data_IF_518761877756
#
_entry.id   IF_518761877756
#
_cell.length_a   1.000
_cell.length_b   1.000
_cell.length_c   1.000
_cell.angle_alpha   90.00
_cell.angle_beta   90.00
_cell.angle_gamma   90.00
#
_symmetry.space_group_name_H-M   'P 1'
#
loop_
_entity.id
_entity.type
_entity.pdbx_description
1 polymer ?
#
# COMPACT_ATOMS: atom_id res chain seq x y z
N UNK A 1 -10.56 19.34 5.49
CA UNK A 1 -11.18 18.54 3.98
C UNK A 1 -10.60 18.88 2.52
N UNK A 2 -10.74 20.83 2.64
CA UNK A 2 -9.96 21.31 1.22
C UNK A 2 -8.82 20.73 0.62
N UNK A 3 -7.79 21.03 1.52
CA UNK A 3 -6.32 20.19 1.31
C UNK A 3 -6.61 18.63 0.15
N UNK A 4 -7.32 17.70 0.46
CA UNK A 4 -7.31 16.65 -0.06
C UNK A 4 -7.41 16.55 -1.48
N UNK A 5 -9.03 17.33 -1.43
CA UNK A 5 -9.78 17.48 -2.81
C UNK A 5 -8.71 18.19 -4.04
N UNK A 6 -7.73 19.87 -3.60
CA UNK A 6 -7.19 20.00 -4.02
C UNK A 6 -5.32 19.30 -4.07
N UNK A 7 -5.15 17.79 -3.32
CA UNK A 7 -4.21 17.51 -3.61
C UNK A 7 -4.62 16.12 -5.10
N UNK A 8 -5.79 15.65 -4.88
CA UNK A 8 -6.10 14.41 -5.60
C UNK A 8 -6.30 15.31 -7.16
N UNK A 9 -6.88 16.47 -7.13
CA UNK A 9 -6.77 17.03 -8.35
C UNK A 9 -5.47 17.22 -9.50
N UNK A 10 -4.45 18.20 -8.19
CA UNK A 10 -2.85 17.92 -8.46
C UNK A 10 -2.36 16.80 -8.95
N UNK A 11 -2.92 15.47 -8.60
CA UNK A 11 -2.27 14.07 -8.71
C UNK A 11 -2.84 13.63 -9.87
N UNK A 12 -3.94 13.55 -10.10
CA UNK A 12 -4.77 13.47 -11.44
C UNK A 12 -4.41 14.82 -12.78
N UNK A 13 -4.20 15.98 -12.36
CA UNK A 13 -3.89 16.59 -13.52
C UNK A 13 -2.32 16.62 -14.02
N UNK A 14 -0.93 15.87 -12.85
CA UNK A 14 -0.07 15.17 -13.11
C UNK A 14 -0.29 13.86 -13.60
N UNK A 15 -0.97 13.05 -13.68
CA UNK A 15 -1.39 12.08 -14.65
C UNK A 15 -1.28 12.51 -15.58
N UNK A 16 -2.45 13.22 -15.88
CA UNK A 16 -2.94 13.53 -17.12
C UNK A 16 -1.59 14.35 -18.09
N UNK A 17 -0.70 15.49 -17.40
CA UNK A 17 0.60 15.73 -17.95
C UNK A 17 1.24 14.71 -19.03
N UNK A 18 1.63 13.78 -17.64
CA UNK A 18 2.42 12.73 -17.81
C UNK A 18 2.21 11.54 -18.86
N UNK A 19 0.77 11.49 -19.21
CA UNK A 19 -0.29 10.58 -19.93
C UNK A 19 -1.66 10.76 -20.15
N UNK A 20 -1.84 11.38 -21.50
CA UNK A 20 -2.91 12.10 -21.35
C UNK A 20 -4.25 11.03 -21.41
N UNK A 21 -5.66 11.31 -20.58
CA UNK A 21 -6.37 10.16 -20.97
C UNK A 21 -6.61 9.12 -19.87
N UNK A 22 -5.10 8.63 -19.15
CA UNK A 22 -4.84 8.03 -18.17
C UNK A 22 -5.86 8.55 -16.57
N UNK A 23 -5.99 9.87 -16.09
CA UNK A 23 -6.33 10.61 -15.07
C UNK A 23 -7.95 9.97 -14.65
N UNK A 24 -8.98 10.47 -16.32
CA UNK A 24 -10.54 9.74 -15.76
C UNK A 24 -10.32 8.29 -15.34
N UNK A 25 -9.61 7.41 -15.61
CA UNK A 25 -9.75 6.11 -15.20
C UNK A 25 -9.18 6.10 -13.87
N UNK A 26 -8.18 6.66 -13.31
CA UNK A 26 -8.00 6.57 -11.67
C UNK A 26 -9.05 7.70 -11.18
N UNK A 27 -9.52 8.40 -11.52
CA UNK A 27 -10.42 9.18 -10.52
C UNK A 27 -11.42 7.97 -9.79
N UNK A 28 -12.06 6.97 -10.17
CA UNK A 28 -12.97 6.03 -9.42
C UNK A 28 -12.12 5.51 -8.30
N UNK A 29 -10.73 5.15 -9.07
CA UNK A 29 -9.74 4.35 -7.74
C UNK A 29 -9.85 5.21 -7.26
N UNK A 30 -9.24 6.56 -7.43
CA UNK A 30 -8.92 7.39 -6.11
C UNK A 30 -9.95 7.51 -5.50
N UNK A 31 -11.36 7.70 -5.40
CA UNK A 31 -12.48 8.09 -5.09
C UNK A 31 -12.73 7.14 -3.74
N UNK A 32 -12.60 5.80 -4.24
CA UNK A 32 -12.79 4.70 -3.96
C UNK A 32 -12.09 4.43 -2.75
N UNK A 33 -10.59 4.52 -2.95
CA UNK A 33 -9.52 4.62 -1.90
C UNK A 33 -9.68 5.89 -0.97
N UNK A 34 -9.74 6.53 -1.34
CA UNK A 34 -10.17 8.00 -0.05
C UNK A 34 -11.30 7.64 1.10
N UNK A 35 -12.49 7.38 0.02
CA UNK A 35 -13.67 6.97 0.72
C UNK A 35 -13.46 6.06 1.68
N UNK A 36 -12.47 4.71 1.52
CA UNK A 36 -12.10 3.76 2.11
C UNK A 36 -11.25 3.98 3.47
N UNK A 37 -10.62 5.24 3.26
CA UNK A 37 -9.67 5.40 4.13
C UNK A 37 -10.46 6.39 5.09
N UNK A 38 -11.19 7.33 5.00
CA UNK A 38 -12.16 7.86 5.60
C UNK A 38 -13.18 7.43 6.24
N UNK A 39 -13.53 5.90 5.74
CA UNK A 39 -14.35 5.33 6.23
C UNK A 39 -13.85 4.44 7.44
N UNK A 40 -12.50 4.40 7.58
CA UNK A 40 -11.68 3.61 8.24
C UNK A 40 -10.52 3.98 9.32
N UNK A 41 -11.03 5.03 9.37
CA UNK A 41 -10.69 6.39 10.17
C UNK A 41 -8.77 6.76 9.65
N UNK A 42 -8.12 6.56 8.53
CA UNK A 42 -7.03 7.16 7.95
C UNK A 42 -7.18 8.53 7.65
N UNK A 43 -6.14 9.38 8.43
CA UNK A 43 -5.58 10.64 8.34
C UNK A 43 -5.42 10.92 6.85
N UNK A 44 -5.64 12.00 6.15
CA UNK A 44 -4.65 12.62 5.07
C UNK A 44 -3.49 13.33 5.53
N UNK A 45 -2.15 12.90 5.26
CA UNK A 45 -1.20 13.52 5.07
C UNK A 45 -0.61 14.43 4.39
N UNK A 46 -0.99 15.31 4.29
CA UNK A 46 -0.57 16.54 3.23
C UNK A 46 1.36 16.55 3.05
N UNK A 47 1.44 15.76 1.86
CA UNK A 47 3.07 16.05 1.65
C UNK A 47 3.39 17.47 1.20
N UNK A 48 4.05 18.66 1.97
CA UNK A 48 4.78 19.40 1.45
C UNK A 48 5.97 19.35 0.73
N UNK A 49 6.19 19.65 -0.80
CA UNK A 49 6.74 18.77 -1.76
C UNK A 49 7.03 18.54 -3.30
N UNK A 50 7.73 18.53 -3.56
CA UNK A 50 7.95 17.92 -5.36
C UNK A 50 7.08 17.35 -5.91
N UNK A 51 6.66 16.06 -4.44
CA UNK A 51 5.85 15.15 -5.06
C UNK A 51 4.29 14.87 -4.90
N UNK A 52 3.57 15.21 -5.79
CA UNK A 52 2.26 15.38 -5.74
C UNK A 52 1.65 13.95 -5.24
N UNK A 53 2.19 13.56 -4.34
CA UNK A 53 1.84 12.37 -3.71
C UNK A 53 0.27 12.04 -3.01
N UNK A 54 -0.31 11.63 -2.61
CA UNK A 54 -1.28 11.33 -1.94
C UNK A 54 -0.92 10.49 -0.56
N UNK A 55 -1.00 10.75 0.63
CA UNK A 55 -0.47 10.06 1.95
C UNK A 55 -1.76 9.53 2.27
N UNK A 56 -2.01 8.90 3.19
CA UNK A 56 -2.89 8.28 4.38
C UNK A 56 -2.19 7.82 5.46
N UNK A 57 -2.25 7.93 6.88
CA UNK A 57 -1.40 7.57 7.76
C UNK A 57 -2.99 7.16 8.72
N UNK A 58 -2.62 6.16 9.63
CA UNK A 58 -3.38 6.00 10.61
C UNK A 58 -3.43 6.87 11.45
N UNK A 59 -4.26 7.05 12.21
CA UNK A 59 -4.80 7.92 13.24
C UNK A 59 -4.13 8.21 14.53
N UNK A 60 -2.97 9.68 14.76
CA UNK A 60 -1.85 9.57 16.05
C UNK A 60 -0.58 9.03 15.12
N UNK A 61 -0.52 8.70 14.25
CA UNK A 61 0.65 7.95 13.63
C UNK A 61 1.20 9.03 12.48
N UNK A 62 2.61 9.38 12.29
CA UNK A 62 3.23 10.16 10.87
C UNK A 62 3.56 8.88 10.18
N UNK A 63 3.32 7.99 9.92
CA UNK A 63 3.59 6.80 9.32
C UNK A 63 2.72 6.48 8.22
N UNK A 64 2.57 6.42 6.70
CA UNK A 64 1.89 6.62 5.95
C UNK A 64 1.81 5.13 5.87
N UNK A 65 0.77 5.05 6.30
CA UNK A 65 -0.30 3.58 5.63
C UNK A 65 -0.37 3.37 4.27
N UNK A 66 -0.88 4.03 3.65
CA UNK A 66 -0.73 4.17 1.59
C UNK A 66 -0.57 5.12 1.38
N UNK A 67 0.58 5.08 0.34
CA UNK A 67 0.80 6.20 -0.53
C UNK A 67 0.33 6.00 -1.88
N UNK A 68 0.31 6.97 -2.91
CA UNK A 68 -0.08 6.78 -4.36
C UNK A 68 0.81 8.41 -4.74
N UNK A 69 1.83 7.70 -5.66
CA UNK A 69 2.51 8.87 -6.16
C UNK A 69 2.59 8.63 -7.64
N UNK A 70 2.32 9.56 -8.61
CA UNK A 70 2.20 9.82 -9.93
C UNK A 70 4.02 9.37 -10.74
N UNK A 71 3.45 8.67 -11.87
CA UNK A 71 4.48 8.32 -12.31
C UNK A 71 3.85 8.06 -14.03
N UNK A 72 5.37 8.37 -15.32
CA UNK A 72 5.33 8.73 -16.40
C UNK A 72 4.82 7.68 -17.81
N UNK A 73 4.74 6.43 -16.47
CA UNK A 73 4.69 4.81 -17.45
C UNK A 73 3.53 4.12 -17.27
N UNK A 74 2.61 4.06 -16.18
CA UNK A 74 1.95 3.61 -15.47
C UNK A 74 0.29 4.69 -15.06
N UNK A 75 0.91 5.82 -15.28
CA UNK A 75 0.27 6.54 -14.40
C UNK A 75 0.37 7.25 -13.48
N UNK A 76 0.78 6.42 -12.49
CA UNK A 76 0.63 6.27 -10.89
C UNK A 76 1.12 4.70 -10.33
N UNK A 77 1.44 5.24 -8.79
CA UNK A 77 1.87 3.87 -7.75
C UNK A 77 1.31 3.99 -6.89
N UNK A 78 1.07 2.76 -6.26
CA UNK A 78 0.20 2.78 -5.12
C UNK A 78 1.18 2.26 -4.12
N UNK A 79 1.57 2.32 -2.75
CA UNK A 79 2.44 1.82 -2.10
C UNK A 79 1.42 1.79 -1.02
N UNK A 80 1.60 0.56 -0.07
CA UNK A 80 1.43 -0.05 1.30
C UNK A 80 2.42 -0.56 2.09
N UNK A 81 1.86 -0.04 3.27
CA UNK A 81 3.42 -0.24 4.05
C UNK A 81 4.71 -0.07 3.93
N UNK A 82 4.36 1.03 2.97
CA UNK A 82 6.22 1.29 2.77
C UNK A 82 7.56 1.68 3.55
N UNK A 83 7.04 2.24 4.72
CA UNK A 83 7.62 2.55 6.21
C UNK A 83 8.52 1.63 6.65
N UNK A 84 9.62 1.34 6.69
CA UNK A 84 10.50 0.34 7.99
C UNK A 84 9.96 0.57 9.25
N UNK A 85 9.38 1.67 9.81
CA UNK A 85 8.74 1.20 11.27
C UNK A 85 7.65 0.35 11.15
N UNK A 86 6.85 -0.08 10.20
CA UNK A 86 5.51 -1.14 9.81
C UNK A 86 6.54 -2.17 10.38
N UNK A 87 5.16 -3.46 11.12
CA UNK A 87 6.22 -4.71 11.22
C UNK A 87 6.08 -5.68 10.02
N UNK A 88 7.63 -6.12 10.20
CA UNK A 88 7.92 -6.73 8.83
C UNK A 88 7.10 -8.11 8.29
N UNK A 89 6.40 -8.86 9.28
CA UNK A 89 5.25 -9.50 8.87
C UNK A 89 4.09 -9.00 8.26
N UNK A 90 3.74 -7.99 8.70
CA UNK A 90 2.62 -7.62 7.37
C UNK A 90 3.58 -6.72 6.27
N UNK A 91 4.62 -6.00 6.31
CA UNK A 91 5.35 -5.87 4.66
C UNK A 91 5.40 -7.05 3.94
N UNK A 92 5.64 -8.26 4.92
CA UNK A 92 5.85 -9.62 3.49
C UNK A 92 4.34 -9.71 2.89
N UNK A 93 3.54 -9.41 3.91
CA UNK A 93 2.32 -9.83 3.28
C UNK A 93 1.59 -8.91 2.47
N UNK A 94 1.95 -7.91 2.67
CA UNK A 94 1.90 -6.65 1.40
C UNK A 94 2.65 -7.37 0.18
N UNK A 95 3.79 -7.49 0.30
CA UNK A 95 5.16 -7.71 -0.66
C UNK A 95 4.02 -8.78 -1.86
N UNK A 96 3.98 -10.12 -1.17
CA UNK A 96 3.40 -11.35 -1.17
C UNK A 96 2.18 -11.07 -2.28
N UNK A 97 1.13 -10.21 -1.60
CA UNK A 97 0.22 -10.31 -2.38
C UNK A 97 0.02 -9.00 -3.54
N UNK A 98 0.82 -7.99 -3.12
CA UNK A 98 1.20 -7.31 -4.65
C UNK A 98 1.84 -7.76 -5.85
N UNK A 99 2.76 -8.88 -5.07
CA UNK A 99 3.71 -9.51 -6.48
C UNK A 99 2.72 -10.00 -7.18
N UNK A 100 1.81 -11.07 -6.44
CA UNK A 100 0.81 -12.05 -6.79
C UNK A 100 0.14 -10.93 -7.94
N UNK A 101 -0.49 -10.15 -7.81
CA UNK A 101 -1.48 -8.64 -8.59
C UNK A 101 -0.90 -8.14 -9.89
N UNK A 102 0.23 -7.97 -9.55
CA UNK A 102 1.26 -7.50 -10.43
C UNK A 102 1.77 -8.68 -11.40
N UNK A 103 1.26 -10.20 -11.36
CA UNK A 103 1.46 -11.37 -11.76
C UNK A 103 2.53 -12.00 -12.57
N UNK A 104 3.88 -10.69 -11.43
CA UNK A 104 4.67 -11.32 -11.08
C UNK A 104 5.13 -13.17 -10.56
N UNK A 105 6.11 -14.25 -11.35
CA UNK A 105 6.44 -15.12 -10.48
C UNK A 105 6.81 -14.85 -9.19
N UNK A 106 5.81 -15.79 -7.84
CA UNK A 106 6.42 -15.26 -6.76
C UNK A 106 8.20 -15.78 -6.85
N UNK A 107 9.24 -14.55 -5.70
CA UNK A 107 10.46 -14.75 -5.95
C UNK A 107 11.27 -15.86 -6.31
N UNK A 108 12.07 -16.20 -6.82
CA UNK A 108 12.98 -16.88 -7.16
C UNK A 108 13.32 -17.86 -6.04
N UNK A 109 13.52 -19.26 -6.18
CA UNK A 109 13.94 -19.98 -5.62
C UNK A 109 15.57 -19.69 -4.03
N UNK A 110 14.93 -20.31 -2.91
CA UNK A 110 16.05 -19.06 -1.71
C UNK A 110 17.36 -19.41 -1.98
N UNK A 111 17.75 -19.58 -2.88
CA UNK A 111 19.46 -19.45 -3.06
C UNK A 111 19.54 -18.48 -3.85
N UNK A 112 18.87 -17.81 -4.19
CA UNK A 112 19.05 -16.61 -5.13
C UNK A 112 19.45 -15.16 -3.95
N UNK A 113 20.65 -14.14 -4.29
CA UNK A 113 20.54 -13.29 -3.15
C UNK A 113 19.15 -12.32 -4.01
N UNK A 114 18.82 -11.68 -2.83
CA UNK A 114 17.30 -11.09 -2.68
C UNK A 114 17.73 -10.04 -3.15
N UNK A 115 17.41 -9.87 -4.70
CA UNK A 115 17.64 -7.85 -4.95
C UNK A 115 17.22 -7.32 -3.72
N UNK A 116 17.74 -5.66 -3.75
CA UNK A 116 17.71 -4.67 -3.17
C UNK A 116 16.21 -4.52 -2.78
N UNK A 117 15.92 -4.76 -1.38
CA UNK A 117 14.26 -4.64 -1.19
C UNK A 117 13.58 -3.29 -1.45
N UNK A 118 13.25 -3.86 -2.55
CA UNK A 118 11.69 -2.33 -2.94
C UNK A 118 10.79 -2.65 -2.60
N UNK A 119 10.40 -1.62 -1.54
CA UNK A 119 9.41 -1.14 -1.21
C UNK A 119 7.95 -1.97 -2.09
N UNK A 120 7.29 -2.61 -1.22
CA UNK A 120 5.93 -3.32 -1.98
C UNK A 120 5.09 -2.25 -2.43
N UNK A 121 5.29 -2.43 -3.94
CA UNK A 121 4.50 -1.06 -4.91
C UNK A 121 3.25 -2.21 -5.43
N UNK A 122 2.54 -1.40 -6.30
CA UNK A 122 1.42 -2.01 -7.52
C UNK A 122 1.45 -0.35 -8.42
N UNK A 123 1.35 -1.01 -9.68
CA UNK A 123 1.27 0.28 -10.99
C UNK A 123 -0.60 0.71 -10.74
N UNK A 124 -0.99 1.80 -10.52
CA UNK A 124 -2.76 2.21 -10.53
C UNK A 124 -3.33 1.72 -11.50
N UNK A 125 -2.43 1.61 -13.22
CA UNK A 125 -3.01 0.61 -14.40
C UNK A 125 -3.68 -0.64 -13.80
N UNK A 126 -3.22 -1.58 -13.05
CA UNK A 126 -3.29 -2.70 -12.32
C UNK A 126 -4.31 -2.63 -11.51
N UNK A 127 -5.00 -1.66 -10.65
CA UNK A 127 -5.86 -1.34 -9.63
C UNK A 127 -7.21 -0.79 -10.28
N UNK A 128 -7.11 -0.23 -12.10
CA UNK A 128 -8.07 -0.33 -12.98
C UNK A 128 -9.11 -1.24 -12.89
N UNK A 129 -8.63 -2.33 -12.98
CA UNK A 129 -8.80 -3.84 -13.06
C UNK A 129 -9.75 -4.46 -11.82
N UNK A 130 -11.09 -4.29 -11.85
CA UNK A 130 -11.73 -4.76 -10.55
C UNK A 130 -11.40 -5.42 -9.47
N UNK A 131 -11.08 -7.11 -10.24
CA UNK A 131 -10.77 -7.85 -9.42
C UNK A 131 -9.48 -7.80 -8.54
N UNK A 132 -8.58 -7.37 -8.77
CA UNK A 132 -7.51 -6.88 -8.53
C UNK A 132 -7.30 -5.63 -7.63
N UNK A 133 -8.22 -4.28 -7.60
CA UNK A 133 -9.04 -2.95 -7.11
C UNK A 133 -9.56 -3.84 -5.94
N UNK A 134 -10.49 -4.85 -5.45
CA UNK A 134 -11.35 -5.52 -4.55
C UNK A 134 -10.45 -5.77 -3.50
N UNK A 135 -9.13 -7.25 -4.04
CA UNK A 135 -8.41 -7.32 -3.64
C UNK A 135 -7.68 -6.77 -3.03
N UNK A 136 -6.81 -5.17 -3.03
CA UNK A 136 -6.10 -4.89 -2.93
C UNK A 136 -6.84 -4.10 -1.50
N UNK A 137 -8.14 -3.59 -1.64
CA UNK A 137 -8.95 -3.03 -0.73
C UNK A 137 -9.30 -3.77 0.77
N UNK A 138 -9.31 -5.42 0.01
CA UNK A 138 -9.42 -5.97 1.04
C UNK A 138 -8.10 -6.52 1.86
N UNK A 139 -7.09 -6.30 1.12
CA UNK A 139 -5.01 -6.25 2.34
C UNK A 139 -5.25 -5.48 2.88
N UNK A 140 -5.70 -3.95 2.13
CA UNK A 140 -5.64 -3.26 3.21
C UNK A 140 -6.38 -3.08 4.55
N UNK A 141 -7.57 -3.82 4.62
CA UNK A 141 -8.23 -3.91 5.84
C UNK A 141 -7.98 -4.93 6.78
N UNK A 142 -7.00 -5.91 6.02
CA UNK A 142 -6.72 -7.22 6.89
C UNK A 142 -5.52 -6.52 7.70
N UNK A 143 -4.56 -5.70 6.83
CA UNK A 143 -3.58 -4.91 7.56
C UNK A 143 -3.91 -3.82 8.46
N UNK A 144 -4.98 -3.12 8.66
CA UNK A 144 -5.43 -2.18 9.49
C UNK A 144 -6.25 -2.98 10.29
N UNK A 145 -6.65 -3.78 10.34
CA UNK A 145 -6.98 -4.96 11.45
C UNK A 145 -6.12 -5.29 12.27
N UNK A 146 -4.64 -5.74 11.53
CA UNK A 146 -3.59 -6.92 12.44
C UNK A 146 -2.96 -5.27 13.20
N UNK A 147 -2.87 -3.85 12.81
CA UNK A 147 -2.49 -2.93 13.01
C UNK A 147 -3.04 -2.15 14.53
N UNK A 148 -4.00 -2.76 14.23
CA UNK A 148 -5.11 -2.18 15.62
C UNK A 148 -4.94 -3.43 16.40
N UNK A 149 -4.88 -4.58 16.49
CA UNK A 149 -5.11 -5.72 17.31
C UNK A 149 -3.72 -6.54 17.07
N UNK A 150 -2.32 -6.07 17.41
CA UNK A 150 -1.21 -6.76 17.20
C UNK A 150 -1.56 -7.91 17.95
N UNK A 151 -1.78 -8.49 19.00
CA UNK A 151 -1.80 -9.62 19.30
C UNK A 151 -2.86 -10.71 18.76
N UNK A 152 -3.40 -10.58 17.65
CA UNK A 152 -4.32 -11.08 16.87
C UNK A 152 -3.36 -11.71 15.54
N UNK A 153 -2.43 -11.15 15.29
CA UNK A 153 -1.00 -11.70 14.56
C UNK A 153 -0.80 -13.54 14.80
N UNK A 154 -0.92 -13.59 14.18
CA UNK A 154 0.00 -15.69 14.51
C UNK A 154 0.95 -15.53 15.24
N UNK A 155 1.03 -16.01 15.95
CA UNK A 155 2.63 -16.00 17.11
C UNK A 155 2.54 -17.14 16.35
N UNK A 156 4.39 -17.28 15.57
CA UNK A 156 5.27 -18.33 15.25
C UNK A 156 5.28 -18.62 17.14
N UNK A 157 5.23 -20.17 16.48
CA UNK A 157 4.81 -21.25 17.54
C UNK A 157 6.23 -20.91 18.90
N UNK A 158 5.74 -20.77 19.79
CA UNK A 158 7.22 -20.24 20.98
C UNK A 158 8.00 -21.80 20.97
N UNK A 159 9.17 -21.88 20.97
CA UNK A 159 9.63 -23.45 20.59
C UNK A 159 9.27 -23.77 22.45
N UNK A 160 9.27 -24.59 22.36
CA UNK A 160 8.87 -25.58 23.66
C UNK A 160 10.30 -25.63 23.82
N UNK A 161 10.20 -25.55 25.32
CA UNK A 161 11.81 -25.29 26.04
C UNK A 161 12.38 -27.28 25.94
N UNK A 162 13.37 -27.15 25.89
CA UNK A 162 14.04 -28.23 25.79
C UNK A 162 14.08 -29.17 26.66
N UNK A 163 13.82 -30.46 26.71
CA UNK A 163 13.43 -31.52 27.59
C UNK A 163 14.65 -31.49 28.81
N UNK A 164 14.44 -31.59 29.50
CA UNK A 164 15.65 -31.50 30.87
C UNK A 164 15.69 -32.99 31.16
N UNK A 165 17.05 -33.24 30.76
CA UNK A 165 17.34 -34.79 31.23
C UNK A 165 17.63 -34.74 32.48
N UNK A 166 17.21 -36.20 33.36
CA UNK A 166 17.47 -36.69 34.71
C UNK A 166 18.92 -37.01 35.13
#
# INVERSE_FOLDING_TARGET
>A
MKDLAAAKAKFLSRVEKMEAGESARFVALLDALIAWSEKNGLTYMPTTGQSDALKFSLPGSKLAFWTATPRKTDGGKLTILADTKFPDPLRAIVRDELIQIEGRPPARPSWEPAPPEKPPEIAFIKLIWGPHRDRVIDLMGRLLVALKNPESSPQAPTPAPPPVEP
#
